data_IF_946060442362
#
_entry.id   IF_946060442362
#
_cell.length_a   1.000
_cell.length_b   1.000
_cell.length_c   1.000
_cell.angle_alpha   90.00
_cell.angle_beta   90.00
_cell.angle_gamma   90.00
#
_symmetry.space_group_name_H-M   'P 1'
#
loop_
_entity.id
_entity.type
_entity.pdbx_description
1 polymer ?
#
# COMPACT_ATOMS: atom_id res chain seq x y z
N UNK A 1 15.38 7.96 -10.66
CA UNK A 1 16.70 7.29 -9.68
C UNK A 1 16.56 7.71 -8.78
N UNK A 2 16.37 7.42 -7.43
CA UNK A 2 15.73 7.61 -6.16
C UNK A 2 17.21 8.35 -5.87
N UNK A 3 17.18 9.04 -4.78
CA UNK A 3 18.18 10.46 -4.66
C UNK A 3 18.74 9.32 -3.60
N UNK A 4 20.20 10.23 -3.23
CA UNK A 4 21.12 8.84 -2.16
C UNK A 4 20.32 9.58 -0.84
N UNK A 5 19.90 10.58 -0.78
CA UNK A 5 19.34 11.06 0.89
C UNK A 5 17.83 9.38 1.04
N UNK A 6 16.88 9.43 -0.16
CA UNK A 6 15.93 8.39 0.02
C UNK A 6 16.87 6.83 -0.04
N UNK A 7 17.54 6.87 -0.65
CA UNK A 7 18.71 5.27 0.18
C UNK A 7 18.76 5.36 1.06
N UNK A 8 19.94 6.79 1.38
CA UNK A 8 20.20 6.39 3.21
C UNK A 8 19.00 6.17 4.36
N UNK A 9 17.68 6.59 4.15
CA UNK A 9 16.72 6.50 4.79
C UNK A 9 16.03 5.48 4.97
N UNK A 10 16.28 4.56 3.80
CA UNK A 10 15.68 3.31 3.48
C UNK A 10 16.55 2.61 4.24
N UNK A 11 17.99 2.37 4.38
CA UNK A 11 19.12 2.16 5.45
C UNK A 11 18.87 2.00 6.63
N UNK A 12 18.39 3.40 7.12
CA UNK A 12 18.05 3.90 8.22
C UNK A 12 17.00 3.11 8.96
N UNK A 13 16.07 2.80 8.15
CA UNK A 13 14.57 1.83 8.63
C UNK A 13 15.09 -0.10 8.11
N UNK A 14 16.33 -0.04 7.58
CA UNK A 14 16.94 -1.43 7.67
C UNK A 14 15.61 -2.50 6.14
N UNK A 15 15.85 -0.96 5.41
CA UNK A 15 15.01 -1.83 4.26
C UNK A 15 15.75 -1.78 2.97
N UNK A 16 16.23 -2.53 2.39
CA UNK A 16 16.69 -2.73 1.07
C UNK A 16 16.28 -2.86 -0.69
N UNK A 17 16.69 -2.55 -1.40
CA UNK A 17 15.54 -2.35 -2.20
C UNK A 17 16.80 -2.53 -3.67
N UNK A 18 16.78 -3.77 -4.23
CA UNK A 18 17.13 -4.06 -5.43
C UNK A 18 16.92 -2.58 -6.58
N UNK A 19 17.14 -2.72 -7.44
CA UNK A 19 17.73 -1.40 -8.43
C UNK A 19 16.30 -1.82 -9.60
N UNK A 20 15.97 -3.40 -9.49
CA UNK A 20 14.70 -3.19 -10.50
C UNK A 20 13.58 -2.67 -9.08
N UNK A 21 13.60 -3.08 -7.61
CA UNK A 21 12.23 -2.40 -7.40
C UNK A 21 12.58 -0.66 -7.06
N UNK A 22 13.76 0.17 -7.20
CA UNK A 22 13.59 1.36 -6.94
C UNK A 22 13.37 2.22 -8.51
N UNK A 23 13.51 0.71 -9.86
CA UNK A 23 13.16 1.58 -11.40
C UNK A 23 11.54 0.96 -11.25
N UNK A 24 11.11 0.02 -10.23
CA UNK A 24 9.31 -0.07 -10.30
C UNK A 24 8.60 1.65 -9.70
N UNK A 25 9.86 1.98 -8.13
CA UNK A 25 9.68 2.96 -7.77
C UNK A 25 9.24 4.16 -8.47
N UNK A 26 10.64 4.48 -9.39
CA UNK A 26 10.39 5.39 -10.23
C UNK A 26 9.38 5.85 -11.34
N UNK A 27 8.83 4.21 -11.75
CA UNK A 27 7.94 4.20 -13.06
C UNK A 27 6.45 4.49 -11.98
N UNK A 28 6.44 3.80 -10.74
CA UNK A 28 5.13 4.44 -10.22
C UNK A 28 4.61 5.92 -10.34
N UNK A 29 5.81 6.63 -9.74
CA UNK A 29 6.24 7.85 -9.53
C UNK A 29 5.70 8.67 -11.15
N UNK A 30 6.29 8.04 -12.04
CA UNK A 30 5.73 8.89 -13.47
C UNK A 30 4.26 8.19 -13.56
N UNK A 31 3.75 7.38 -13.40
CA UNK A 31 2.19 7.08 -13.55
C UNK A 31 1.58 7.97 -12.72
N UNK A 32 1.88 7.85 -11.14
CA UNK A 32 1.30 8.73 -10.34
C UNK A 32 1.24 10.69 -10.87
N UNK A 33 2.06 10.91 -11.15
CA UNK A 33 1.75 11.94 -11.94
C UNK A 33 1.40 12.47 -13.08
N UNK A 34 1.40 11.42 -13.72
CA UNK A 34 0.12 11.62 -15.29
C UNK A 34 -0.91 11.15 -14.35
N UNK A 35 -1.03 10.20 -14.04
CA UNK A 35 -3.00 10.30 -13.32
C UNK A 35 -3.15 11.61 -12.62
N UNK A 36 -2.69 12.08 -11.40
CA UNK A 36 -2.71 13.28 -10.79
C UNK A 36 -2.95 14.40 -11.44
N UNK A 37 -2.59 14.51 -12.30
CA UNK A 37 -2.96 15.87 -13.82
C UNK A 37 -4.41 15.80 -14.02
N UNK A 38 -5.15 14.73 -13.80
CA UNK A 38 -6.79 14.73 -14.37
C UNK A 38 -7.85 14.31 -12.98
N UNK A 39 -7.14 13.64 -11.58
CA UNK A 39 -7.69 12.63 -11.03
C UNK A 39 -7.98 13.07 -9.85
N UNK A 40 -6.81 13.75 -9.46
CA UNK A 40 -6.41 14.77 -8.01
C UNK A 40 -6.66 12.96 -6.78
N UNK A 41 -4.93 12.84 -7.24
CA UNK A 41 -4.95 11.39 -6.11
C UNK A 41 -4.34 11.93 -5.08
N UNK A 42 -3.36 13.03 -4.99
CA UNK A 42 -2.93 13.29 -3.92
C UNK A 42 -2.34 14.41 -4.20
N UNK A 43 -2.35 15.40 -3.04
CA UNK A 43 -1.61 16.61 -2.97
C UNK A 43 0.08 16.75 -3.30
N UNK A 44 0.47 15.84 -3.31
CA UNK A 44 2.15 15.88 -3.27
C UNK A 44 2.77 15.13 -4.46
N UNK A 45 3.36 15.71 -4.88
CA UNK A 45 3.93 15.37 -6.68
C UNK A 45 4.83 15.83 -6.68
N UNK A 46 6.07 16.73 -5.81
CA UNK A 46 7.31 16.88 -6.08
C UNK A 46 8.17 15.42 -5.87
N UNK A 47 8.73 15.27 -6.85
CA UNK A 47 9.70 13.89 -6.57
C UNK A 47 10.15 13.20 -4.96
N UNK A 48 10.81 14.63 -4.56
CA UNK A 48 11.41 13.82 -3.23
C UNK A 48 10.88 13.66 -2.18
N UNK A 49 9.39 14.58 -2.10
CA UNK A 49 8.42 14.43 -1.32
C UNK A 49 7.25 13.20 -1.49
N UNK A 50 7.05 12.68 -2.83
CA UNK A 50 6.77 11.40 -3.02
C UNK A 50 7.46 10.21 -2.10
N UNK A 51 9.06 10.11 -3.28
CA UNK A 51 9.57 9.27 -2.19
C UNK A 51 10.01 9.29 -0.26
N UNK A 52 9.83 10.50 -0.27
CA UNK A 52 10.23 10.22 1.63
C UNK A 52 8.47 10.05 1.98
N UNK A 53 7.47 11.28 1.50
CA UNK A 53 6.14 11.24 2.54
C UNK A 53 5.34 10.32 1.82
N UNK A 54 5.55 9.35 1.16
CA UNK A 54 4.36 8.21 0.47
C UNK A 54 5.42 6.87 0.55
N UNK A 55 6.39 6.71 -0.25
CA UNK A 55 7.06 5.78 -0.25
C UNK A 55 7.88 5.33 0.97
N UNK A 56 8.99 6.11 1.48
CA UNK A 56 9.73 6.03 2.83
C UNK A 56 8.68 5.66 4.10
N UNK A 57 7.63 6.43 3.87
CA UNK A 57 6.55 6.40 5.02
C UNK A 57 5.79 5.08 5.18
N UNK A 58 5.17 4.44 3.67
CA UNK A 58 4.79 3.43 3.64
C UNK A 58 5.51 2.36 4.27
N UNK A 59 6.66 2.14 3.73
CA UNK A 59 7.67 0.97 4.42
C UNK A 59 8.03 0.85 5.60
N UNK A 60 7.88 2.34 6.50
CA UNK A 60 8.14 1.80 8.25
C UNK A 60 7.39 0.81 8.84
N UNK A 61 6.83 0.16 8.24
CA UNK A 61 5.76 -0.65 8.74
C UNK A 61 6.67 -1.98 9.44
N UNK A 62 6.91 -1.91 10.75
CA UNK A 62 7.29 -2.92 11.58
C UNK A 62 6.07 -4.00 12.22
N UNK A 63 5.96 -5.33 11.50
CA UNK A 63 5.61 -6.30 12.03
C UNK A 63 5.64 -6.96 13.14
N UNK A 64 5.10 -7.39 14.49
CA UNK A 64 5.69 -8.40 15.31
C UNK A 64 6.12 -9.78 14.35
N UNK A 65 6.44 -9.57 13.38
CA UNK A 65 6.38 -11.65 12.74
C UNK A 65 8.15 -11.52 12.56
N UNK A 66 8.12 -12.63 13.37
CA UNK A 66 9.58 -13.57 12.92
C UNK A 66 10.66 -13.03 11.74
N UNK A 67 11.77 -12.55 11.97
CA UNK A 67 12.82 -12.64 10.75
C UNK A 67 12.21 -11.25 9.48
N UNK A 68 11.60 -10.72 9.62
CA UNK A 68 10.88 -9.40 8.45
C UNK A 68 11.12 -10.14 7.52
N UNK A 69 10.36 -11.07 7.37
CA UNK A 69 9.91 -11.91 6.10
C UNK A 69 8.40 -11.78 5.99
N UNK A 70 8.01 -10.70 5.00
CA UNK A 70 6.45 -10.01 4.43
C UNK A 70 5.59 -11.26 3.62
N UNK A 71 5.85 -12.74 4.21
CA UNK A 71 5.30 -13.55 3.27
C UNK A 71 4.24 -14.18 3.70
N UNK A 72 3.33 -12.95 3.94
CA UNK A 72 1.51 -12.65 4.39
C UNK A 72 0.41 -12.15 3.32
N UNK A 73 -0.75 -12.58 4.20
CA UNK A 73 -1.86 -11.62 2.88
C UNK A 73 -2.41 -10.04 3.78
N UNK A 74 -2.13 -9.20 3.20
CA UNK A 74 -2.46 -7.86 3.83
C UNK A 74 -3.57 -7.48 2.42
N UNK A 75 -4.41 -6.59 3.27
CA UNK A 75 -5.47 -5.56 2.70
C UNK A 75 -4.71 -4.42 3.00
N UNK A 76 -4.87 -3.40 2.40
CA UNK A 76 -5.03 -2.57 2.34
C UNK A 76 -6.35 -1.47 1.63
N UNK A 77 -7.14 -0.80 3.08
CA UNK A 77 -8.30 -0.15 3.11
C UNK A 77 -8.53 1.15 3.14
N UNK A 78 -9.28 1.61 1.84
CA UNK A 78 -8.97 2.97 1.75
C UNK A 78 -7.43 3.09 1.05
N UNK A 79 -7.21 2.15 0.16
CA UNK A 79 -6.01 2.53 -0.12
C UNK A 79 -5.55 3.55 -1.07
N UNK A 80 -6.27 4.55 -1.58
CA UNK A 80 -6.66 5.77 -2.66
C UNK A 80 -5.50 5.29 -3.68
N UNK A 81 -4.14 6.65 -3.47
CA UNK A 81 -3.92 6.03 -4.94
C UNK A 81 -2.30 4.85 -4.16
N UNK A 82 -3.00 3.95 -3.97
CA UNK A 82 -1.88 2.97 -3.80
C UNK A 82 -1.29 2.78 -2.17
N UNK A 83 -1.46 3.58 -1.62
CA UNK A 83 -0.74 3.47 -0.30
C UNK A 83 -0.94 3.09 0.87
N UNK A 84 -0.44 2.19 1.66
CA UNK A 84 0.46 2.06 1.89
C UNK A 84 1.59 0.42 0.69
N UNK A 85 0.07 0.16 0.61
CA UNK A 85 -0.09 -1.11 -0.02
C UNK A 85 0.97 -1.17 -1.28
N UNK A 86 0.83 -0.61 -2.13
CA UNK A 86 2.06 -0.88 -3.48
C UNK A 86 3.86 -0.84 -2.89
N UNK A 87 3.71 -0.01 -2.22
CA UNK A 87 5.71 -0.03 -1.77
C UNK A 87 5.47 -0.87 -1.34
N UNK A 88 4.41 -1.48 -0.05
CA UNK A 88 5.08 -2.57 0.14
C UNK A 88 5.31 -3.53 -0.49
N UNK A 89 3.99 -3.80 -1.46
CA UNK A 89 4.44 -4.77 -2.45
C UNK A 89 5.50 -4.66 -3.43
N UNK A 90 6.14 -3.60 -3.71
CA UNK A 90 7.49 -3.37 -4.21
C UNK A 90 8.30 -3.81 -3.39
N UNK A 91 8.64 -3.51 -2.51
CA UNK A 91 9.39 -3.71 -1.26
C UNK A 91 9.88 -5.43 -1.20
N UNK A 92 8.65 -5.98 -0.51
CA UNK A 92 8.65 -7.24 -0.48
C UNK A 92 7.08 -8.32 -1.35
N UNK A 93 8.14 -8.34 -2.52
CA UNK A 93 6.98 -9.24 -3.59
C UNK A 93 6.88 -10.59 -3.09
N UNK A 94 7.28 -10.99 -2.42
CA UNK A 94 5.99 -12.39 -2.09
C UNK A 94 4.55 -11.84 -1.09
N UNK A 95 4.48 -11.14 -0.33
CA UNK A 95 3.43 -10.57 0.29
C UNK A 95 2.21 -10.58 -1.08
N UNK A 96 1.16 -11.36 -0.45
CA UNK A 96 -0.20 -11.01 -1.35
C UNK A 96 -0.64 -9.64 -0.42
N UNK A 97 -1.28 -9.05 -1.71
CA UNK A 97 -1.65 -7.86 -1.52
C UNK A 97 -3.12 -7.87 -1.86
N UNK A 98 -4.45 -7.32 -1.23
CA UNK A 98 -5.35 -6.52 -1.81
C UNK A 98 -5.44 -5.25 -1.87
N UNK A 99 -5.58 -4.23 -2.73
CA UNK A 99 -6.31 -2.96 -2.63
C UNK A 99 -7.35 -3.08 -2.55
N UNK A 100 -7.82 -2.27 -1.85
CA UNK A 100 -9.03 -2.06 -1.63
C UNK A 100 -9.79 -0.35 -1.65
N UNK A 101 -10.81 -0.13 -2.16
CA UNK A 101 -11.24 1.39 -1.99
C UNK A 101 -12.87 1.76 -3.08
N UNK A 102 -13.12 2.19 -2.44
CA UNK A 102 -14.66 2.73 -2.69
C UNK A 102 -15.15 3.41 -4.02
N UNK A 103 -13.50 4.12 -4.56
CA UNK A 103 -13.65 5.02 -5.83
C UNK A 103 -13.20 3.93 -7.36
N UNK A 104 -14.11 4.09 -7.65
CA UNK A 104 -13.59 2.63 -9.22
C UNK A 104 -12.64 3.85 -9.77
N UNK A 105 -12.73 5.06 -9.94
CA UNK A 105 -11.58 5.61 -10.57
C UNK A 105 -10.10 5.18 -9.96
N UNK A 106 -9.91 4.91 -9.04
CA UNK A 106 -8.60 4.94 -8.50
C UNK A 106 -8.43 3.26 -8.91
N UNK A 107 -9.52 2.40 -8.66
CA UNK A 107 -9.00 0.88 -9.31
C UNK A 107 -8.33 0.81 -10.37
N UNK A 108 -9.16 1.83 -11.55
CA UNK A 108 -8.51 1.84 -12.73
C UNK A 108 -6.88 1.99 -12.82
N UNK A 109 -7.02 3.12 -11.40
CA UNK A 109 -5.36 4.16 -11.80
C UNK A 109 -4.58 2.60 -11.47
N UNK A 110 -4.76 2.02 -10.15
CA UNK A 110 -4.02 0.98 -9.34
C UNK A 110 -3.84 -0.11 -10.36
N UNK A 111 -4.87 -0.57 -10.93
CA UNK A 111 -4.83 -1.62 -11.89
C UNK A 111 -3.59 -0.97 -13.36
N UNK A 112 -3.60 -0.54 -13.43
CA UNK A 112 -2.87 0.72 -14.37
C UNK A 112 -1.65 -0.08 -14.13
N UNK A 113 -1.13 0.86 -12.88
CA UNK A 113 -0.17 0.70 -12.04
C UNK A 113 0.39 -0.84 -12.09
N UNK A 114 -0.30 -1.75 -11.41
CA UNK A 114 0.51 -3.03 -11.60
C UNK A 114 0.60 -3.83 -12.81
N UNK A 115 -0.01 -3.61 -13.73
CA UNK A 115 0.57 -3.63 -15.11
C UNK A 115 1.45 -3.32 -15.73
N UNK A 116 1.98 -2.03 -15.74
CA UNK A 116 2.92 -1.44 -15.75
C UNK A 116 4.28 -1.79 -15.22
N UNK A 117 4.17 -2.04 -13.61
CA UNK A 117 5.38 -2.52 -13.23
C UNK A 117 5.35 -4.06 -13.26
N UNK A 118 4.55 -4.82 -13.81
CA UNK A 118 4.33 -6.24 -14.05
C UNK A 118 4.51 -7.10 -12.66
N UNK A 119 4.11 -6.26 -11.73
CA UNK A 119 3.42 -7.08 -10.24
C UNK A 119 2.40 -8.11 -10.35
N UNK A 120 3.10 -9.44 -9.45
CA UNK A 120 2.32 -10.46 -9.67
C UNK A 120 1.57 -10.73 -8.16
N UNK A 121 0.91 -11.37 -7.50
CA UNK A 121 0.26 -11.99 -6.46
C UNK A 121 -0.47 -10.40 -5.73
N UNK A 122 -1.57 -9.20 -6.50
CA UNK A 122 -1.73 -8.23 -6.68
C UNK A 122 -2.90 -8.03 -6.69
N UNK A 123 -4.06 -7.64 -6.29
CA UNK A 123 -5.26 -7.41 -6.89
C UNK A 123 -5.58 -6.21 -6.72
N UNK A 124 -6.71 -5.64 -6.94
CA UNK A 124 -7.48 -4.04 -6.65
C UNK A 124 -8.99 -4.79 -6.25
N UNK A 125 -10.01 -4.29 -5.44
CA UNK A 125 -11.51 -4.55 -5.03
C UNK A 125 -12.10 -3.70 -4.95
N UNK A 126 -13.38 -3.54 -5.80
CA UNK A 126 -14.11 -1.87 -5.63
C UNK A 126 -14.97 -2.19 -4.76
N UNK A 127 -15.16 -1.49 -3.74
CA UNK A 127 -16.37 -1.68 -2.48
C UNK A 127 -16.34 -0.45 -1.19
N UNK A 128 -17.34 -0.76 -0.63
CA UNK A 128 -17.22 0.02 0.33
C UNK A 128 -16.99 -1.37 1.80
N UNK A 129 -15.97 -0.99 2.44
CA UNK A 129 -15.07 -0.88 3.89
C UNK A 129 -16.34 -1.77 4.33
N UNK A 130 -17.62 -1.66 4.66
CA UNK A 130 -18.62 -2.21 5.44
C UNK A 130 -19.32 -3.71 4.78
N UNK A 131 -19.29 -3.39 3.80
CA UNK A 131 -19.80 -4.63 2.75
C UNK A 131 -18.56 -5.27 2.38
N UNK A 132 -17.37 -4.88 2.14
CA UNK A 132 -16.38 -5.88 2.03
C UNK A 132 -16.46 -6.39 3.30
N UNK A 133 -16.70 -6.46 4.70
CA UNK A 133 -15.83 -6.56 5.69
C UNK A 133 -17.05 -8.14 6.16
N UNK A 134 -18.37 -7.98 5.43
CA UNK A 134 -18.86 -9.31 5.16
C UNK A 134 -19.12 -10.78 4.23
N UNK A 135 -18.27 -9.91 3.26
CA UNK A 135 -17.99 -10.83 2.13
C UNK A 135 -16.87 -12.02 2.49
N UNK A 136 -17.87 -12.94 2.44
CA UNK A 136 -16.71 -14.40 2.91
C UNK A 136 -15.57 -14.62 2.07
N UNK A 137 -15.24 -14.29 1.04
CA UNK A 137 -14.29 -13.73 0.61
C UNK A 137 -13.05 -13.08 0.77
N UNK A 138 -13.58 -12.15 1.97
CA UNK A 138 -12.83 -11.02 2.55
C UNK A 138 -12.62 -11.22 3.49
N UNK A 139 -13.71 -11.41 4.44
CA UNK A 139 -14.01 -11.58 5.59
C UNK A 139 -12.85 -12.61 6.61
N UNK A 140 -11.91 -12.16 7.71
CA UNK A 140 -11.21 -12.53 8.44
C UNK A 140 -9.98 -13.28 7.68
N UNK A 141 -9.60 -12.80 6.38
CA UNK A 141 -8.67 -13.86 5.71
C UNK A 141 -7.33 -13.08 5.19
N UNK A 142 -6.92 -11.72 5.92
CA UNK A 142 -5.67 -11.21 6.09
C UNK A 142 -5.04 -11.37 7.24
N UNK A 143 -3.54 -11.79 7.21
CA UNK A 143 -2.32 -11.33 8.03
C UNK A 143 -2.48 -9.78 8.90
N UNK A 144 -2.81 -9.41 7.88
CA UNK A 144 -2.31 -7.73 8.18
C UNK A 144 -3.88 -6.91 7.49
N UNK A 145 -4.17 -5.90 8.31
CA UNK A 145 -5.52 -5.08 7.40
C UNK A 145 -4.24 -3.62 7.64
N UNK A 146 -4.31 -3.11 7.14
CA UNK A 146 -3.24 -1.60 7.01
C UNK A 146 -4.42 -0.59 6.09
N UNK A 147 -4.10 0.69 7.17
CA UNK A 147 -5.09 1.74 6.46
C UNK A 147 -3.85 2.98 6.70
N UNK A 148 -4.00 3.97 5.81
CA UNK A 148 -3.51 5.30 5.79
C UNK A 148 -4.62 6.41 5.22
N UNK A 149 -5.82 7.03 6.50
CA UNK A 149 -6.59 7.43 6.43
C UNK A 149 -6.93 8.24 7.35
N UNK A 150 -6.89 9.76 7.22
CA UNK A 150 -7.68 11.13 8.08
C UNK A 150 -8.88 10.63 8.83
N UNK A 151 -8.99 9.28 9.42
CA UNK A 151 -10.44 9.19 10.27
C UNK A 151 -9.81 8.82 11.64
N UNK A 152 -10.86 9.00 12.66
CA UNK A 152 -10.83 8.49 14.12
C UNK A 152 -10.25 7.10 14.34
N UNK A 153 -10.01 6.63 14.89
CA UNK A 153 -9.05 4.97 14.93
C UNK A 153 -10.26 3.99 15.21
N UNK A 154 -11.40 4.77 16.02
CA UNK A 154 -12.32 3.63 16.44
C UNK A 154 -13.22 3.23 14.65
N UNK A 155 -13.41 4.26 13.81
CA UNK A 155 -14.30 4.21 12.88
C UNK A 155 -13.45 3.44 11.81
N UNK A 156 -11.63 3.45 11.82
CA UNK A 156 -10.62 2.77 11.41
C UNK A 156 -11.08 1.93 11.68
N UNK A 157 -11.02 1.52 12.88
CA UNK A 157 -10.93 -0.11 13.63
C UNK A 157 -12.14 -0.95 13.04
N UNK A 158 -13.42 -0.46 13.16
CA UNK A 158 -14.47 -0.78 12.62
C UNK A 158 -14.69 -1.26 11.25
N UNK A 159 -13.62 -0.46 9.84
CA UNK A 159 -13.19 -0.63 9.14
C UNK A 159 -12.48 -1.67 8.69
N UNK A 160 -10.99 -1.77 9.17
CA UNK A 160 -10.38 -3.14 9.05
C UNK A 160 -10.49 -4.45 9.44
N UNK A 161 -10.52 -4.48 11.48
CA UNK A 161 -11.00 -5.56 11.65
C UNK A 161 -11.43 -6.60 11.51
N UNK A 162 -13.01 -6.65 10.40
CA UNK A 162 -13.12 -7.44 9.75
C UNK A 162 -12.51 -8.51 9.21
N UNK A 163 -11.81 -7.62 8.21
CA UNK A 163 -10.80 -8.35 7.43
C UNK A 163 -9.84 -9.44 7.75
N UNK A 164 -9.66 -9.06 9.05
CA UNK A 164 -8.28 -9.79 9.92
C UNK A 164 -8.50 -10.92 10.47
N UNK A 165 -7.52 -12.14 10.22
CA UNK A 165 -7.90 -13.22 10.76
C UNK A 165 -7.93 -13.60 12.25
N UNK A 166 -8.20 -14.46 13.14
CA UNK A 166 -7.33 -14.33 14.53
C UNK A 166 -6.17 -14.63 14.57
N UNK A 167 -5.27 -13.54 15.34
CA UNK A 167 -3.91 -13.87 15.57
C UNK A 167 -3.19 -12.95 14.38
N UNK A 168 -4.17 -11.79 13.33
CA UNK A 168 -3.65 -11.32 12.72
C UNK A 168 -3.48 -9.76 13.21
N UNK A 169 -3.43 -8.55 12.38
CA UNK A 169 -2.83 -6.77 12.97
C UNK A 169 -3.56 -6.42 12.08
N UNK A 170 -4.18 -5.28 12.67
CA UNK A 170 -4.25 -3.91 12.28
C UNK A 170 -3.58 -3.08 12.46
N UNK A 171 -2.81 -2.68 11.25
CA UNK A 171 -1.65 -1.42 11.33
C UNK A 171 -2.52 0.43 10.94
N UNK A 172 -3.03 1.22 11.47
CA UNK A 172 -3.00 2.52 11.62
C UNK A 172 -1.87 3.25 10.84
N UNK A 173 -1.49 3.78 9.93
CA UNK A 173 -0.25 4.91 9.65
C UNK A 173 -1.21 6.02 9.93
N UNK A 174 -0.44 6.88 10.78
CA UNK A 174 -0.80 8.63 11.09
C UNK A 174 0.31 9.05 10.13
#
# INVERSE_FOLDING_TARGET
MPSAIFKRNLESINVELSDKQLEQLDKYYEILVEWNSFMNLTGITEYEEVMLKHYLDSLVLKLPIDGGNLNIKLIDVGTGAGFPGLPLKIAYPDTEVVLFDSLNKRIKFLDEVIAQLGLKGISTVHGRAEDGGKSKELREQFDVSVSRAVADLSVLSEYNLPFVKVGGYFVAYK
#
